data_IF_354643663195
#
_entry.id   IF_354643663195
#
_cell.length_a   1.000
_cell.length_b   1.000
_cell.length_c   1.000
_cell.angle_alpha   90.00
_cell.angle_beta   90.00
_cell.angle_gamma   90.00
#
_symmetry.space_group_name_H-M   'P 1'
#
loop_
_entity.id
_entity.type
_entity.pdbx_description
1 polymer ?
#
# COMPACT_ATOMS: atom_id res chain seq x y z
N UNK A 1 -9.27 -12.47 -13.41
CA UNK A 1 -9.59 -13.87 -14.17
C UNK A 1 -8.19 -14.70 -14.23
N UNK A 2 -7.76 -15.70 -13.59
CA UNK A 2 -6.20 -16.21 -13.54
C UNK A 2 -6.02 -16.70 -15.56
N UNK A 3 -5.08 -16.76 -15.90
CA UNK A 3 -4.12 -17.55 -17.26
C UNK A 3 -4.31 -19.05 -17.44
N UNK A 4 -5.00 -19.43 -18.65
CA UNK A 4 -5.51 -20.80 -18.79
C UNK A 4 -3.90 -21.83 -18.44
N UNK A 5 -2.90 -20.64 -18.82
CA UNK A 5 -1.57 -21.83 -18.13
C UNK A 5 -1.27 -21.88 -16.94
N UNK A 6 -2.00 -20.96 -16.47
CA UNK A 6 -1.33 -20.94 -15.00
C UNK A 6 -2.26 -22.18 -14.02
N UNK A 7 -3.26 -22.27 -14.67
CA UNK A 7 -4.39 -23.59 -13.85
C UNK A 7 -3.81 -24.38 -14.57
N UNK A 8 -3.52 -25.10 -15.71
CA UNK A 8 -2.85 -25.97 -16.41
C UNK A 8 -1.39 -26.49 -15.76
N UNK A 9 -1.09 -25.57 -15.42
CA UNK A 9 0.40 -25.93 -14.55
C UNK A 9 -0.06 -26.35 -13.04
N UNK A 10 -0.62 -25.74 -12.33
CA UNK A 10 -1.15 -26.49 -10.98
C UNK A 10 -1.85 -27.46 -10.65
N UNK A 11 -2.78 -27.94 -11.97
CA UNK A 11 -3.26 -28.90 -11.96
C UNK A 11 -2.23 -30.25 -12.84
N UNK A 12 -0.91 -30.09 -13.26
CA UNK A 12 -0.16 -30.76 -13.56
C UNK A 12 0.82 -31.09 -12.12
N UNK A 13 1.40 -30.18 -11.92
CA UNK A 13 2.22 -29.76 -10.94
C UNK A 13 1.45 -30.67 -9.68
N UNK A 14 1.89 -31.86 -8.95
CA UNK A 14 1.78 -32.40 -8.02
C UNK A 14 2.05 -31.86 -6.75
N UNK A 15 2.67 -30.79 -6.70
CA UNK A 15 3.64 -30.16 -5.66
C UNK A 15 2.99 -28.62 -5.22
N UNK A 16 3.27 -28.23 -4.16
CA UNK A 16 2.55 -27.14 -3.77
C UNK A 16 3.18 -25.43 -4.62
N UNK A 17 4.33 -25.52 -4.60
CA UNK A 17 4.79 -24.57 -5.22
C UNK A 17 5.64 -24.39 -6.88
N UNK A 18 5.21 -23.43 -7.42
CA UNK A 18 5.97 -23.13 -8.87
C UNK A 18 5.76 -21.67 -8.11
N UNK A 19 7.04 -20.94 -9.49
CA UNK A 19 7.07 -19.19 -9.56
C UNK A 19 6.43 -19.12 -11.03
N UNK A 20 5.81 -18.16 -10.93
CA UNK A 20 5.30 -17.33 -11.99
C UNK A 20 6.16 -16.01 -12.37
N UNK A 21 6.89 -16.78 -13.78
CA UNK A 21 7.49 -15.09 -14.75
C UNK A 21 6.15 -14.52 -15.02
N UNK A 22 5.94 -12.77 -14.50
CA UNK A 22 5.86 -12.17 -15.27
C UNK A 22 6.36 -11.03 -15.96
N UNK A 23 6.08 -10.71 -17.10
CA UNK A 23 6.73 -10.23 -18.07
C UNK A 23 5.59 -9.09 -18.88
N UNK A 24 6.49 -7.96 -19.13
CA UNK A 24 5.21 -6.87 -20.05
C UNK A 24 5.81 -5.64 -20.57
N UNK A 25 5.57 -4.93 -21.48
CA UNK A 25 5.77 -3.33 -21.76
C UNK A 25 4.70 -2.71 -20.90
N UNK A 26 5.41 -1.37 -20.61
CA UNK A 26 4.87 0.18 -20.18
C UNK A 26 4.95 0.72 -21.58
N UNK A 27 3.64 1.11 -22.39
CA UNK A 27 3.13 1.49 -23.45
C UNK A 27 2.89 2.81 -23.20
N UNK A 28 3.28 3.84 -24.19
CA UNK A 28 2.60 5.07 -24.11
C UNK A 28 2.23 5.08 -25.18
N UNK A 29 0.60 5.07 -26.08
CA UNK A 29 0.26 4.29 -27.09
C UNK A 29 1.07 3.22 -28.04
N UNK A 30 2.15 3.38 -28.82
CA UNK A 30 2.92 2.72 -29.92
C UNK A 30 4.41 2.94 -29.29
N UNK A 31 4.32 3.47 -28.48
CA UNK A 31 6.28 3.66 -27.90
C UNK A 31 5.96 2.91 -26.44
N UNK A 32 7.10 2.20 -26.42
CA UNK A 32 7.69 0.92 -25.01
C UNK A 32 8.44 2.30 -24.29
N UNK A 33 7.89 2.64 -23.17
CA UNK A 33 8.52 3.41 -22.37
C UNK A 33 9.14 1.90 -20.93
N UNK A 34 8.45 1.25 -20.71
CA UNK A 34 9.58 0.35 -20.00
C UNK A 34 9.22 -1.06 -20.03
N UNK A 35 10.09 -1.72 -19.98
CA UNK A 35 10.01 -3.21 -19.44
C UNK A 35 10.04 -3.33 -18.11
N UNK A 36 9.36 -4.05 -17.32
CA UNK A 36 9.19 -5.28 -16.37
C UNK A 36 9.22 -6.63 -16.68
N UNK A 37 10.06 -7.57 -15.89
CA UNK A 37 10.01 -8.89 -15.64
C UNK A 37 10.26 -9.49 -14.29
N UNK A 38 9.51 -10.04 -13.56
CA UNK A 38 9.42 -11.08 -12.01
C UNK A 38 9.06 -11.90 -11.90
N UNK A 39 9.48 -12.39 -10.84
CA UNK A 39 9.20 -13.84 -10.46
C UNK A 39 8.45 -13.59 -9.14
N UNK A 40 7.66 -14.23 -9.38
CA UNK A 40 6.33 -14.47 -8.26
C UNK A 40 6.45 -15.39 -7.80
N UNK A 41 6.23 -15.82 -6.54
CA UNK A 41 5.68 -17.29 -6.03
C UNK A 41 4.04 -17.17 -6.47
N UNK A 42 4.04 -18.60 -6.79
CA UNK A 42 2.63 -18.76 -7.15
C UNK A 42 1.71 -19.56 -6.10
N UNK A 43 0.60 -19.05 -5.89
CA UNK A 43 -0.37 -19.06 -5.09
C UNK A 43 -1.51 -19.73 -4.99
N UNK A 44 -0.94 -21.30 -5.83
CA UNK A 44 -2.22 -22.75 -6.44
C UNK A 44 -2.97 -22.76 -5.02
N UNK A 45 -3.81 -23.08 -5.24
CA UNK A 45 -5.61 -23.22 -4.36
C UNK A 45 -5.86 -22.60 -3.28
N UNK A 46 -5.92 -21.42 -3.54
CA UNK A 46 -6.88 -19.96 -3.06
C UNK A 46 -8.26 -20.69 -3.24
N UNK A 47 -9.28 -20.66 -2.69
CA UNK A 47 -10.50 -20.86 -3.28
C UNK A 47 -10.79 -19.23 -3.43
N UNK A 48 -12.43 -19.40 -3.40
CA UNK A 48 -12.83 -17.52 -3.97
C UNK A 48 -12.56 -17.08 -2.98
N UNK A 49 -13.25 -17.35 -1.19
CA UNK A 49 -13.41 -16.98 -0.27
C UNK A 49 -11.46 -16.12 0.52
N UNK A 50 -10.62 -17.03 0.33
CA UNK A 50 -9.62 -16.45 -0.15
C UNK A 50 -8.97 -15.67 -1.01
N UNK A 51 -9.17 -16.03 -2.35
CA UNK A 51 -8.81 -14.78 -3.29
C UNK A 51 -9.34 -13.31 -2.84
N UNK A 52 -11.22 -13.75 -2.66
CA UNK A 52 -11.23 -12.12 -2.15
C UNK A 52 -10.32 -11.41 -1.04
N UNK A 53 -10.29 -12.09 0.20
CA UNK A 53 -9.27 -11.71 0.90
C UNK A 53 -7.84 -11.28 0.37
N UNK A 54 -7.63 -12.13 -0.10
CA UNK A 54 -5.94 -11.10 -1.06
C UNK A 54 -6.20 -10.20 -1.70
N UNK A 55 -7.60 -9.94 -2.84
CA UNK A 55 -7.39 -8.86 -3.28
C UNK A 55 -8.08 -7.78 -2.41
N UNK A 56 -8.66 -7.92 -0.98
CA UNK A 56 -8.97 -6.84 0.04
C UNK A 56 -7.39 -6.43 0.62
N UNK A 57 -6.63 -7.46 0.61
CA UNK A 57 -5.05 -7.01 0.99
C UNK A 57 -4.61 -5.74 -0.38
N UNK A 58 -4.88 -6.14 -1.61
CA UNK A 58 -4.31 -5.12 -2.29
C UNK A 58 -4.77 -4.12 -2.39
N UNK A 59 -6.12 -4.19 -2.44
CA UNK A 59 -7.06 -2.90 -2.19
C UNK A 59 -6.60 -1.88 -1.42
N UNK A 60 -6.78 -2.36 -0.36
CA UNK A 60 -6.09 -1.65 1.05
C UNK A 60 -4.42 -1.20 0.94
N UNK A 61 -3.48 -1.67 0.34
CA UNK A 61 -2.42 -1.42 -0.10
C UNK A 61 -2.61 0.01 -1.17
N UNK A 62 -3.25 -0.13 -1.68
CA UNK A 62 -3.76 1.22 -3.07
C UNK A 62 -4.12 2.26 -2.50
N UNK A 63 -5.29 1.90 -1.27
CA UNK A 63 -5.77 2.93 -0.82
C UNK A 63 -4.84 3.69 0.46
N UNK A 64 -4.13 2.96 1.17
CA UNK A 64 -2.42 3.22 1.81
C UNK A 64 -1.86 4.37 1.12
N UNK A 65 -1.06 3.74 -0.22
CA UNK A 65 -0.08 4.65 -0.80
C UNK A 65 -0.69 5.81 -1.85
N UNK A 66 -2.00 5.71 -1.78
CA UNK A 66 -3.25 7.07 -2.56
C UNK A 66 -3.12 7.77 -1.54
N UNK A 67 -3.52 7.26 -0.59
CA UNK A 67 -3.76 8.25 0.94
C UNK A 67 -2.24 9.25 1.14
N UNK A 68 -0.64 8.36 1.27
CA UNK A 68 0.11 8.65 1.96
C UNK A 68 0.47 9.74 0.11
N UNK A 69 0.43 9.52 -0.88
CA UNK A 69 0.89 10.47 -2.11
C UNK A 69 -0.07 12.11 -1.77
N UNK A 70 -1.45 11.75 -1.46
CA UNK A 70 -2.61 12.75 -1.67
C UNK A 70 -1.79 14.13 -0.45
N UNK A 71 -1.35 13.04 0.60
CA UNK A 71 -0.72 14.02 1.75
C UNK A 71 0.68 14.32 1.72
N UNK A 72 1.13 13.79 0.88
CA UNK A 72 2.80 14.42 0.94
C UNK A 72 2.43 15.43 -0.24
N UNK A 73 1.34 15.15 -1.04
CA UNK A 73 1.11 16.81 -2.04
C UNK A 73 0.67 17.56 -1.22
N UNK A 74 -0.21 17.46 -0.26
CA UNK A 74 -0.64 18.63 0.33
C UNK A 74 0.25 19.18 1.64
N UNK A 75 1.55 18.08 2.10
CA UNK A 75 2.42 19.14 2.54
C UNK A 75 2.94 19.67 1.87
N UNK A 76 3.46 19.39 0.43
CA UNK A 76 4.31 20.27 -0.30
C UNK A 76 3.68 21.77 -0.72
N UNK A 77 2.28 21.39 -0.57
CA UNK A 77 1.68 22.60 -1.36
C UNK A 77 2.02 24.16 0.28
N UNK A 78 3.08 24.84 -0.32
CA UNK A 78 3.04 25.69 0.93
C UNK A 78 2.19 26.98 -0.09
N UNK A 79 1.27 27.78 1.08
CA UNK A 79 0.35 28.73 0.63
C UNK A 79 1.60 29.90 0.55
N UNK A 80 1.22 30.55 -0.48
CA UNK A 80 1.63 31.62 -0.97
C UNK A 80 2.74 31.85 -2.31
N UNK A 81 3.77 30.79 -1.98
CA UNK A 81 4.70 30.78 -3.22
C UNK A 81 4.46 29.91 -4.28
N UNK A 82 4.95 30.50 -5.64
CA UNK A 82 4.39 29.75 -6.75
C UNK A 82 5.28 29.22 -7.52
N UNK A 83 6.44 28.79 -6.79
CA UNK A 83 7.44 28.05 -7.40
C UNK A 83 8.00 27.05 -5.65
N UNK A 84 7.01 26.46 -5.22
CA UNK A 84 7.28 25.65 -4.23
C UNK A 84 7.69 23.88 -4.56
N UNK A 85 8.42 23.57 -4.85
CA UNK A 85 8.37 22.09 -5.02
C UNK A 85 7.11 21.13 -5.10
N UNK A 86 6.39 21.37 -6.55
CA UNK A 86 5.65 20.54 -7.06
C UNK A 86 6.11 18.91 -6.77
N UNK A 87 5.65 17.69 -6.13
CA UNK A 87 5.00 16.48 -5.73
C UNK A 87 4.29 16.32 -7.07
N UNK A 88 4.98 15.65 -8.02
CA UNK A 88 4.67 15.62 -9.43
C UNK A 88 5.15 14.07 -10.28
N UNK A 89 4.25 13.79 -11.34
CA UNK A 89 4.35 12.40 -11.83
C UNK A 89 5.60 11.69 -11.63
N UNK A 90 6.78 11.98 -11.55
CA UNK A 90 7.83 10.90 -11.45
C UNK A 90 8.58 10.82 -9.68
N UNK A 91 8.00 11.87 -8.76
CA UNK A 91 8.39 11.74 -7.61
C UNK A 91 6.96 10.97 -7.00
N UNK A 92 5.95 10.87 -7.34
CA UNK A 92 4.52 10.14 -6.75
C UNK A 92 5.08 8.28 -7.26
N UNK A 93 5.70 7.95 -8.48
CA UNK A 93 5.78 7.14 -9.22
C UNK A 93 6.81 6.06 -8.53
N UNK A 94 7.83 6.88 -7.88
CA UNK A 94 9.11 6.51 -7.24
C UNK A 94 8.67 6.66 -5.82
N UNK A 95 7.23 7.10 -4.96
CA UNK A 95 6.96 6.69 -4.01
C UNK A 95 6.45 5.25 -4.02
N UNK A 96 5.47 5.41 -4.70
CA UNK A 96 4.57 4.25 -5.17
C UNK A 96 5.18 3.05 -5.74
N UNK A 97 6.39 2.80 -6.39
CA UNK A 97 7.17 1.96 -5.98
C UNK A 97 8.28 1.27 -4.97
N UNK A 98 8.49 2.36 -4.32
CA UNK A 98 9.12 2.04 -3.20
C UNK A 98 8.13 1.77 -1.92
N UNK A 99 7.16 1.85 -2.24
CA UNK A 99 6.04 1.63 -1.01
C UNK A 99 5.70 -0.09 -1.05
N UNK A 100 5.20 -0.44 -2.54
CA UNK A 100 5.29 -1.81 -3.01
C UNK A 100 6.09 -2.62 -2.76
N UNK A 101 7.52 -2.22 -3.17
CA UNK A 101 9.06 -2.50 -3.04
C UNK A 101 9.49 -2.94 -1.32
N UNK A 102 8.80 -1.92 -0.07
CA UNK A 102 8.83 -2.08 0.86
C UNK A 102 7.81 -3.23 1.61
N UNK A 103 6.79 -3.51 0.75
CA UNK A 103 5.86 -4.24 1.96
C UNK A 103 5.45 -5.18 1.31
N UNK A 104 5.75 -5.61 -0.11
CA UNK A 104 5.83 -6.77 -0.80
C UNK A 104 6.30 -8.94 0.06
N UNK A 105 7.42 -8.70 1.77
CA UNK A 105 7.44 -9.45 2.46
C UNK A 105 6.38 -9.73 2.75
N UNK A 106 6.02 -8.53 3.43
CA UNK A 106 4.46 -8.62 4.23
C UNK A 106 3.18 -9.02 3.76
N UNK A 107 3.02 -8.91 2.69
CA UNK A 107 2.13 -9.32 1.86
C UNK A 107 2.23 -10.22 1.31
N UNK A 108 3.56 -10.74 0.82
CA UNK A 108 3.64 -12.10 0.77
C UNK A 108 3.46 -13.00 1.89
N UNK A 109 4.23 -12.70 2.78
CA UNK A 109 4.09 -13.51 4.06
C UNK A 109 2.23 -13.81 4.88
N UNK A 110 1.09 -12.12 4.72
CA UNK A 110 -0.17 -12.36 4.54
C UNK A 110 -0.65 -13.70 3.98
N UNK A 111 -0.33 -13.44 2.55
CA UNK A 111 -1.10 -14.57 1.91
C UNK A 111 -0.79 -15.79 1.97
N UNK A 112 0.37 -16.18 2.47
CA UNK A 112 0.73 -17.61 3.15
C UNK A 112 0.17 -18.14 4.10
N UNK A 113 -0.41 -17.06 5.11
CA UNK A 113 -1.22 -17.31 6.45
C UNK A 113 -2.13 -17.93 6.06
N UNK A 114 -2.83 -16.88 4.99
CA UNK A 114 -4.40 -17.10 4.33
C UNK A 114 -4.56 -18.84 3.90
N UNK A 115 -3.22 -19.02 2.99
CA UNK A 115 -3.66 -20.43 2.55
C UNK A 115 -3.57 -21.46 3.38
N UNK A 116 -2.84 -21.70 4.30
CA UNK A 116 -2.22 -21.89 5.72
C UNK A 116 -3.64 -22.27 6.54
N UNK A 117 -4.61 -21.53 6.64
CA UNK A 117 -5.37 -21.13 7.44
C UNK A 117 -4.69 -20.81 8.94
N UNK A 118 -3.46 -19.96 9.12
CA UNK A 118 -2.73 -20.14 9.86
C UNK A 118 -3.37 -18.44 10.70
N UNK A 119 -3.82 -18.52 11.43
CA UNK A 119 -3.80 -17.24 12.03
C UNK A 119 -5.28 -16.19 11.78
N UNK A 120 -6.08 -15.77 12.91
CA UNK A 120 -7.25 -14.77 12.49
C UNK A 120 -7.39 -13.77 12.60
N UNK A 121 -5.93 -13.23 12.36
CA UNK A 121 -5.38 -11.37 12.55
C UNK A 121 -4.71 -10.86 11.19
N UNK A 122 -4.36 -11.79 10.18
CA UNK A 122 -4.28 -11.32 8.66
C UNK A 122 -4.26 -9.40 8.53
N UNK A 123 -5.58 -9.58 8.81
CA UNK A 123 -6.10 -8.28 8.22
C UNK A 123 -5.53 -7.07 8.67
N UNK A 124 -5.30 -7.23 10.18
CA UNK A 124 -4.75 -6.33 11.56
C UNK A 124 -3.17 -6.31 11.23
N UNK A 125 -3.03 -7.53 11.31
CA UNK A 125 -1.31 -7.52 11.22
C UNK A 125 -1.50 -7.02 9.53
N UNK A 126 -1.86 -7.21 8.71
CA UNK A 126 -1.35 -6.64 7.30
C UNK A 126 -1.87 -4.68 7.11
N UNK A 127 -2.62 -4.21 7.87
CA UNK A 127 -3.00 -3.11 8.13
C UNK A 127 -1.86 -2.36 9.11
N UNK A 128 -1.70 -3.24 10.16
CA UNK A 128 -0.22 -2.33 10.82
C UNK A 128 1.08 -2.38 9.85
N UNK A 129 1.02 -3.39 9.08
CA UNK A 129 2.20 -3.07 8.67
C UNK A 129 2.20 -1.86 7.10
N UNK A 130 1.29 -1.60 6.55
CA UNK A 130 1.06 -0.73 5.43
C UNK A 130 0.83 0.60 5.99
N UNK A 131 0.17 0.65 7.49
CA UNK A 131 0.03 1.67 7.98
C UNK A 131 1.22 2.17 8.65
N UNK A 132 2.82 1.52 8.71
CA UNK A 132 3.46 1.76 9.80
C UNK A 132 4.40 2.03 8.53
N UNK A 133 4.69 1.88 7.76
CA UNK A 133 5.13 1.96 6.15
C UNK A 133 5.12 3.28 5.42
N UNK A 134 3.43 3.71 5.36
CA UNK A 134 2.77 4.94 4.84
C UNK A 134 3.55 6.06 5.91
N UNK A 135 3.23 5.85 6.80
CA UNK A 135 3.51 6.89 8.12
C UNK A 135 5.11 7.31 8.26
N UNK A 136 5.96 6.10 8.16
CA UNK A 136 7.65 6.22 8.16
C UNK A 136 7.66 6.95 7.07
N UNK A 137 7.23 6.97 5.36
CA UNK A 137 7.78 7.25 4.16
C UNK A 137 7.21 8.48 4.46
N UNK A 138 6.06 9.02 4.82
CA UNK A 138 5.84 10.50 5.11
C UNK A 138 6.45 11.34 5.73
N UNK A 139 7.04 10.54 7.14
CA UNK A 139 7.91 11.38 8.03
C UNK A 139 9.03 11.56 7.47
N UNK A 140 9.50 10.53 6.71
CA UNK A 140 11.20 10.86 6.04
C UNK A 140 10.94 12.24 5.15
N UNK A 141 10.31 12.24 4.28
CA UNK A 141 9.86 13.40 2.85
C UNK A 141 9.60 14.44 3.30
N UNK A 142 8.54 14.50 4.60
CA UNK A 142 7.64 15.49 4.61
C UNK A 142 8.35 16.46 5.86
N UNK A 143 8.83 15.65 6.96
CA UNK A 143 9.58 15.98 8.26
C UNK A 143 10.66 16.23 8.19
N UNK A 144 11.43 15.61 7.08
CA UNK A 144 13.15 16.35 6.75
C UNK A 144 13.16 17.69 6.55
N UNK A 145 13.97 18.21 7.86
CA UNK A 145 14.57 19.79 7.63
C UNK A 145 13.27 20.52 8.13
N UNK A 146 12.36 20.37 8.65
CA UNK A 146 11.26 20.66 9.92
C UNK A 146 11.51 22.30 10.32
N UNK A 147 13.24 21.94 10.82
CA UNK A 147 13.64 23.36 11.08
C UNK A 147 13.72 24.51 10.29
N UNK A 148 13.95 24.20 9.09
CA UNK A 148 13.92 25.21 8.07
C UNK A 148 12.36 25.12 7.38
N UNK A 149 11.40 25.11 7.61
CA UNK A 149 9.64 26.13 7.70
C UNK A 149 9.25 26.79 8.48
N UNK A 150 8.96 27.54 8.06
CA UNK A 150 7.96 28.67 8.63
C UNK A 150 6.72 27.41 9.17
N UNK A 151 6.11 28.27 10.29
CA UNK A 151 5.14 28.07 11.64
C UNK A 151 4.08 27.28 10.91
N UNK A 152 3.49 28.09 9.62
CA UNK A 152 2.72 27.43 9.00
C UNK A 152 2.51 26.40 7.89
N UNK A 153 4.02 26.23 7.68
CA UNK A 153 4.83 24.95 6.60
C UNK A 153 4.78 23.80 7.77
N UNK A 154 5.12 24.35 9.25
CA UNK A 154 5.10 23.35 10.10
C UNK A 154 3.54 23.03 10.01
N UNK A 155 2.54 23.50 10.32
CA UNK A 155 1.61 23.28 10.93
C UNK A 155 0.98 22.28 9.78
N UNK A 156 0.77 22.88 8.54
CA UNK A 156 0.40 21.85 7.31
C UNK A 156 1.12 20.30 7.26
N UNK A 157 1.83 20.14 7.54
CA UNK A 157 2.57 18.75 7.53
C UNK A 157 2.49 18.35 8.66
N UNK A 158 2.03 18.77 9.87
CA UNK A 158 1.16 18.34 11.31
C UNK A 158 -0.09 17.71 10.36
N UNK A 159 -0.86 18.70 10.11
CA UNK A 159 -2.04 18.50 9.78
C UNK A 159 -2.47 17.73 8.75
N UNK A 160 -1.70 17.43 7.76
CA UNK A 160 -1.25 16.44 6.80
C UNK A 160 -0.97 14.80 6.67
N UNK A 161 -0.53 14.64 7.91
CA UNK A 161 0.10 13.43 9.09
C UNK A 161 -0.88 13.04 9.52
N UNK A 162 -1.61 14.01 10.38
CA UNK A 162 -3.25 13.44 11.13
C UNK A 162 -3.79 13.05 10.04
N UNK A 163 -4.43 13.69 8.79
CA UNK A 163 -5.27 12.88 8.05
C UNK A 163 -4.81 11.92 6.77
N UNK A 164 -3.64 11.87 7.36
CA UNK A 164 -2.73 10.36 6.46
C UNK A 164 -3.39 9.31 7.74
N UNK A 165 -3.15 9.22 8.88
CA UNK A 165 -3.81 8.46 10.03
C UNK A 165 -5.28 8.30 10.22
N UNK A 166 -5.59 9.70 9.76
CA UNK A 166 -7.17 9.22 9.48
C UNK A 166 -7.85 8.44 8.74
N UNK A 167 -7.11 8.69 7.70
CA UNK A 167 -7.35 8.03 6.29
C UNK A 167 -7.09 6.38 6.47
N UNK A 168 -6.14 6.03 7.22
CA UNK A 168 -5.32 4.76 7.25
C UNK A 168 -6.58 4.09 7.91
N UNK A 169 -6.91 4.73 9.32
CA UNK A 169 -7.78 4.16 10.35
C UNK A 169 -9.17 4.05 9.99
N UNK A 170 -9.70 4.50 8.66
CA UNK A 170 -11.66 4.83 8.23
C UNK A 170 -10.94 3.84 7.04
N UNK A 171 -10.57 3.91 6.01
CA UNK A 171 -10.63 3.87 5.04
C UNK A 171 -10.48 2.24 4.40
N UNK A 172 -8.23 2.08 4.73
CA UNK A 172 -8.44 1.14 4.82
C UNK A 172 -8.80 0.15 5.92
N UNK A 173 -8.72 0.38 7.08
CA UNK A 173 -9.40 -0.82 7.71
C UNK A 173 -10.86 -0.99 7.75
N UNK A 174 -11.77 -0.27 6.74
CA UNK A 174 -12.97 -0.66 5.99
C UNK A 174 -12.73 -1.60 4.96
N UNK A 175 -11.81 -1.32 4.19
CA UNK A 175 -11.42 -2.62 2.74
C UNK A 175 -11.33 -3.62 3.29
N UNK A 176 -10.35 -3.77 4.69
CA UNK A 176 -10.32 -5.25 5.67
C UNK A 176 -11.25 -5.21 6.38
N UNK A 177 -12.58 -4.96 6.44
CA UNK A 177 -13.54 -5.78 6.70
C UNK A 177 -13.33 -5.49 8.86
N UNK A 178 -12.24 -4.92 9.47
CA UNK A 178 -11.77 -4.72 10.40
C UNK A 178 -12.93 -3.79 11.45
N UNK A 179 -12.76 -4.22 12.81
CA UNK A 179 -14.02 -3.40 13.19
C UNK A 179 -13.72 -2.09 13.74
N UNK A 180 -14.61 -0.96 13.56
CA UNK A 180 -13.91 0.15 14.10
C UNK A 180 -13.10 0.02 15.24
N UNK A 181 -12.48 0.20 16.20
CA UNK A 181 -12.04 0.64 17.28
C UNK A 181 -13.28 1.52 18.19
N UNK A 182 -13.82 0.91 19.32
CA UNK A 182 -14.38 1.41 20.16
C UNK A 182 -14.24 3.21 20.41
N UNK A 183 -14.66 4.14 19.91
CA UNK A 183 -14.26 4.99 20.99
C UNK A 183 -14.78 5.21 22.63
N UNK A 184 -13.63 5.18 23.25
CA UNK A 184 -13.75 4.97 24.61
C UNK A 184 -14.77 6.56 25.28
N UNK A 185 -15.79 6.21 25.41
CA UNK A 185 -15.97 7.27 26.02
C UNK A 185 -15.65 7.82 27.11
N UNK A 186 -15.22 9.14 27.34
CA UNK A 186 -14.69 9.74 28.21
C UNK A 186 -15.57 9.99 29.54
N UNK A 187 -15.32 8.96 30.23
CA UNK A 187 -15.83 9.68 31.89
C UNK A 187 -15.68 10.85 32.02
N UNK A 188 -16.82 11.68 31.86
CA UNK A 188 -16.55 12.71 32.81
C UNK A 188 -16.91 12.75 34.04
N UNK A 189 -15.58 13.12 35.12
CA UNK A 189 -15.91 13.16 35.81
C UNK A 189 -15.64 14.26 37.10
#
# INVERSE_FOLDING_TARGET
RTARTVRECHNRSQGPDFELMVGGWAMDNMKPLDFSLDQYPAFPGLDEEDQDRVRQLVEAANAATSALLKQLKAACKRKGLKNTFQFSGKSADLVEEAFFSETEGEFTAAVRRIIDSAGTEVEEAWLRAIRNQAVRMFDERALGGLTDHDIAGIECRVVARRNLLGTLEKQVRKLLDLPVPAKKKEKQA
#
